data_IF_574473926034
#
_entry.id   IF_574473926034
#
_cell.length_a   1.000
_cell.length_b   1.000
_cell.length_c   1.000
_cell.angle_alpha   90.00
_cell.angle_beta   90.00
_cell.angle_gamma   90.00
#
_symmetry.space_group_name_H-M   'P 1'
#
loop_
_entity.id
_entity.type
_entity.pdbx_description
1 polymer ?
#
# COMPACT_ATOMS: atom_id res chain seq x y z
N UNK A 1 -6.26 14.01 -13.88
CA UNK A 1 -5.91 12.98 -14.62
C UNK A 1 -5.87 12.60 -15.87
N UNK A 2 -5.47 12.86 -16.83
CA UNK A 2 -5.66 11.84 -18.52
C UNK A 2 -5.93 10.34 -18.15
N UNK A 3 -6.96 10.39 -18.92
CA UNK A 3 -7.71 8.72 -19.26
C UNK A 3 -6.10 7.85 -19.70
N UNK A 4 -4.93 7.95 -20.17
CA UNK A 4 -3.88 7.64 -20.39
C UNK A 4 -3.18 7.10 -19.03
N UNK A 5 -3.24 7.85 -18.32
CA UNK A 5 -2.40 7.82 -16.70
C UNK A 5 -3.30 6.96 -16.04
N UNK A 6 -4.65 6.91 -16.24
CA UNK A 6 -5.54 6.10 -15.14
C UNK A 6 -5.70 4.57 -15.76
N UNK A 7 -5.64 4.68 -17.16
CA UNK A 7 -5.33 3.04 -17.83
C UNK A 7 -4.15 2.59 -17.27
N UNK A 8 -2.77 3.26 -17.53
CA UNK A 8 -1.50 2.61 -17.59
C UNK A 8 -1.77 2.09 -15.70
N UNK A 9 -2.25 2.64 -14.37
CA UNK A 9 -2.48 2.41 -13.34
C UNK A 9 -3.33 1.05 -13.39
N UNK A 10 -4.30 1.48 -13.87
CA UNK A 10 -5.65 0.12 -13.23
C UNK A 10 -4.87 -1.27 -14.18
N UNK A 11 -4.34 -1.10 -15.35
CA UNK A 11 -3.93 -2.66 -16.15
C UNK A 11 -2.33 -2.86 -15.95
N UNK A 12 -1.98 -2.60 -14.79
CA UNK A 12 -0.73 -3.02 -14.36
C UNK A 12 -0.27 -4.23 -14.34
N UNK A 13 0.35 -5.56 -14.67
CA UNK A 13 0.22 -7.21 -15.17
C UNK A 13 0.77 -7.70 -13.49
N UNK A 14 1.20 -6.72 -12.72
CA UNK A 14 1.34 -7.35 -11.37
C UNK A 14 0.63 -7.26 -10.10
N UNK A 15 -0.85 -6.27 -10.61
CA UNK A 15 -2.25 -6.03 -9.86
C UNK A 15 -3.04 -7.48 -9.51
N UNK A 16 -3.50 -7.93 -8.83
CA UNK A 16 -4.77 -8.32 -8.80
C UNK A 16 -5.85 -8.11 -8.11
N UNK A 17 -7.02 -8.02 -9.21
CA UNK A 17 -8.64 -7.22 -8.52
C UNK A 17 -8.82 -8.53 -7.71
N UNK A 18 -9.41 -7.68 -6.13
CA UNK A 18 -10.43 -8.75 -5.69
C UNK A 18 -11.66 -8.99 -6.46
N UNK A 19 -12.24 -10.41 -6.28
CA UNK A 19 -13.32 -10.97 -7.05
C UNK A 19 -14.42 -11.03 -6.21
N UNK A 20 -14.59 -11.03 -4.90
CA UNK A 20 -15.74 -11.52 -3.72
C UNK A 20 -14.86 -10.96 -2.59
N UNK A 21 -15.74 -10.89 -1.69
CA UNK A 21 -15.43 -10.76 -0.04
C UNK A 21 -15.36 -9.19 -0.38
N UNK A 22 -15.20 -8.51 1.43
CA UNK A 22 -15.01 -7.17 1.72
C UNK A 22 -14.55 -6.25 0.62
N UNK A 23 -13.33 -6.98 0.38
CA UNK A 23 -12.52 -6.07 -0.52
C UNK A 23 -12.87 -6.26 -2.16
N UNK A 24 -14.10 -6.72 -2.60
CA UNK A 24 -14.40 -7.10 -4.07
C UNK A 24 -14.33 -5.65 -4.94
N UNK A 25 -13.39 -5.71 -6.13
CA UNK A 25 -13.18 -4.96 -6.76
C UNK A 25 -12.44 -3.33 -6.58
N UNK A 26 -11.25 -3.95 -5.15
CA UNK A 26 -10.64 -3.48 -4.12
C UNK A 26 -8.61 -4.22 -5.25
N UNK A 27 -7.39 -3.69 -5.24
CA UNK A 27 -6.58 -4.29 -5.78
C UNK A 27 -5.46 -4.45 -4.55
N UNK A 28 -4.80 -5.40 -4.73
CA UNK A 28 -3.49 -5.96 -4.32
C UNK A 28 -2.19 -6.23 -5.07
N UNK A 29 -1.06 -5.49 -4.68
CA UNK A 29 0.03 -6.27 -5.91
C UNK A 29 0.08 -7.94 -5.09
N UNK A 30 0.66 -8.35 -6.38
CA UNK A 30 0.51 -10.32 -6.40
C UNK A 30 2.33 -10.64 -6.16
N UNK A 31 3.24 -10.05 -6.26
CA UNK A 31 4.10 -9.95 -6.82
C UNK A 31 5.61 -9.67 -5.40
N UNK A 32 4.88 -9.59 -4.31
CA UNK A 32 5.46 -8.82 -3.02
C UNK A 32 5.71 -9.86 -1.78
N UNK A 33 6.49 -10.47 -1.89
CA UNK A 33 6.34 -11.40 -1.00
C UNK A 33 6.07 -11.01 0.50
N UNK A 34 6.89 -9.84 1.03
CA UNK A 34 7.04 -9.47 2.15
C UNK A 34 4.99 -8.90 2.76
N UNK A 35 4.81 -8.25 1.81
CA UNK A 35 3.27 -7.61 1.47
C UNK A 35 2.55 -8.90 1.48
N UNK A 36 2.55 -9.94 0.79
CA UNK A 36 1.49 -11.33 0.59
C UNK A 36 1.68 -11.83 1.91
N UNK A 37 2.94 -11.63 2.85
CA UNK A 37 3.06 -12.39 3.90
C UNK A 37 2.09 -11.53 5.34
N UNK A 38 2.39 -10.51 4.95
CA UNK A 38 1.88 -9.61 6.48
C UNK A 38 0.71 -8.83 5.98
N UNK A 39 0.27 -8.69 4.65
CA UNK A 39 -0.89 -8.47 4.45
C UNK A 39 -2.35 -9.73 3.73
N UNK A 40 -3.08 -9.49 3.31
CA UNK A 40 -3.13 -8.69 1.71
C UNK A 40 -4.03 -7.38 2.92
N UNK A 41 -2.96 -6.42 1.51
CA UNK A 41 -2.93 -5.05 2.08
C UNK A 41 -3.88 -4.81 0.50
N UNK A 42 -4.79 -3.54 0.87
CA UNK A 42 -6.01 -3.36 -0.63
C UNK A 42 -6.07 -1.79 -0.84
N UNK A 43 -5.59 -1.30 -2.29
CA UNK A 43 -6.14 -0.23 -2.45
C UNK A 43 -6.83 -0.03 -4.06
N UNK A 44 -7.64 1.50 -3.74
CA UNK A 44 -8.86 1.62 -4.78
C UNK A 44 -8.50 3.27 -5.03
N UNK A 45 -9.18 3.22 -6.11
CA UNK A 45 -8.95 4.70 -6.36
C UNK A 45 -10.85 4.99 -6.53
N UNK A 46 -11.27 6.00 -6.05
CA UNK A 46 -12.79 6.78 -6.08
C UNK A 46 -12.68 7.41 -7.08
N UNK A 47 -13.79 7.75 -7.43
CA UNK A 47 -14.34 8.71 -8.77
C UNK A 47 -13.82 10.20 -8.95
N UNK A 48 -13.37 10.65 -8.15
CA UNK A 48 -12.60 11.98 -7.68
C UNK A 48 -10.77 11.66 -7.74
N UNK A 49 -10.31 10.27 -8.26
CA UNK A 49 -8.87 10.06 -8.38
C UNK A 49 -8.13 10.05 -7.05
N UNK A 50 -8.87 9.88 -5.84
CA UNK A 50 -7.89 9.62 -4.91
C UNK A 50 -7.79 8.59 -4.13
N UNK A 51 -6.67 8.04 -3.68
CA UNK A 51 -6.10 6.32 -3.65
C UNK A 51 -6.63 6.32 -1.89
N UNK A 52 -7.51 5.29 -1.61
CA UNK A 52 -7.93 4.71 -0.38
C UNK A 52 -7.14 3.38 -0.39
N UNK A 53 -6.69 3.26 0.61
CA UNK A 53 -5.92 1.98 1.30
C UNK A 53 -6.53 1.10 2.22
N UNK A 54 -6.81 -0.46 2.26
CA UNK A 54 -7.41 -0.96 3.66
C UNK A 54 -6.81 -2.14 3.77
N UNK A 55 -6.92 -2.57 5.27
CA UNK A 55 -6.42 -4.23 5.34
C UNK A 55 -7.52 -4.28 6.44
N UNK A 56 -8.11 -5.92 6.99
CA UNK A 56 -8.69 -5.90 7.80
C UNK A 56 -7.57 -6.64 8.73
N UNK A 57 -7.63 -6.31 9.92
CA UNK A 57 -6.97 -6.80 11.09
C UNK A 57 -7.16 -8.15 11.54
N UNK A 58 -6.19 -9.18 10.87
CA UNK A 58 -5.85 -10.80 11.50
C UNK A 58 -5.17 -11.50 12.37
N UNK A 59 -5.33 -12.02 12.90
CA UNK A 59 -4.61 -12.23 14.04
C UNK A 59 -3.09 -12.58 13.74
N UNK A 60 -2.35 -12.80 12.61
CA UNK A 60 -1.13 -12.56 12.08
C UNK A 60 -0.45 -11.33 12.19
N UNK A 61 -1.14 -9.96 12.50
CA UNK A 61 -1.41 -8.26 12.68
C UNK A 61 -0.87 -8.64 13.82
N UNK A 62 -1.13 -9.54 14.83
CA UNK A 62 -0.94 -9.12 16.35
C UNK A 62 0.44 -8.92 16.73
N UNK A 63 0.75 -8.04 17.77
CA UNK A 63 1.84 -8.34 18.80
C UNK A 63 1.00 -8.96 20.15
N UNK A 64 2.54 -9.18 20.85
CA UNK A 64 2.07 -10.12 22.31
C UNK A 64 0.49 -9.25 23.37
N UNK A 65 0.67 -8.40 22.95
CA UNK A 65 -0.56 -7.77 23.86
C UNK A 65 -1.97 -7.46 23.25
N UNK A 66 -2.16 -8.54 21.74
CA UNK A 66 -3.65 -8.18 21.31
C UNK A 66 -3.28 -7.18 20.25
N UNK A 67 -3.03 -6.44 19.99
CA UNK A 67 -2.81 -5.02 19.26
C UNK A 67 -2.12 -5.16 18.22
N UNK A 68 -2.40 -4.53 16.86
CA UNK A 68 -1.84 -4.79 15.78
C UNK A 68 -0.46 -4.50 16.06
N UNK A 69 0.86 -4.84 15.49
CA UNK A 69 2.07 -4.84 15.69
C UNK A 69 2.59 -3.51 15.23
N UNK A 70 3.40 -2.75 15.81
CA UNK A 70 4.09 -1.11 14.67
C UNK A 70 4.50 -1.90 13.73
N UNK A 71 5.41 -2.80 14.03
CA UNK A 71 5.88 -2.98 12.10
C UNK A 71 4.50 -3.42 11.18
N UNK A 72 3.30 -3.91 11.66
CA UNK A 72 2.62 -3.96 10.28
C UNK A 72 1.86 -2.26 10.29
N UNK A 73 1.80 -1.61 10.96
CA UNK A 73 1.09 -0.34 10.66
C UNK A 73 2.16 0.78 9.70
N UNK A 74 3.54 0.30 10.18
CA UNK A 74 5.09 0.69 8.88
C UNK A 74 4.58 -0.06 7.86
N UNK A 75 4.58 -1.26 7.72
CA UNK A 75 4.77 -1.81 6.16
C UNK A 75 3.53 -1.51 5.31
N UNK A 76 2.12 -1.19 5.78
CA UNK A 76 0.86 -0.70 5.29
C UNK A 76 1.53 0.53 5.04
N UNK A 77 1.70 1.07 5.99
CA UNK A 77 1.53 3.17 5.77
C UNK A 77 2.81 3.18 4.12
N UNK A 78 4.12 2.19 4.23
CA UNK A 78 5.25 2.08 3.39
C UNK A 78 4.31 1.82 2.13
N UNK A 79 3.27 0.67 2.29
CA UNK A 79 2.30 0.17 1.16
C UNK A 79 1.63 1.18 0.52
N UNK A 80 0.70 2.19 1.49
CA UNK A 80 0.35 3.42 1.07
C UNK A 80 0.53 4.52 0.59
N UNK A 81 2.15 5.02 0.61
CA UNK A 81 2.76 5.92 -0.22
C UNK A 81 3.15 5.34 -1.26
N UNK A 82 3.12 3.74 -2.26
CA UNK A 82 3.36 3.61 -3.35
C UNK A 82 2.02 3.63 -4.46
N UNK A 83 0.88 3.01 -3.12
CA UNK A 83 -0.45 3.03 -4.32
C UNK A 83 -1.11 4.68 -4.40
N UNK A 84 -0.52 5.76 -3.30
CA UNK A 84 -1.04 6.89 -3.74
C UNK A 84 0.22 7.35 -4.63
N UNK A 85 1.13 7.31 -4.98
CA UNK A 85 2.29 7.48 -5.86
C UNK A 85 2.19 6.73 -7.11
N UNK A 86 1.43 5.72 -7.05
CA UNK A 86 1.03 4.93 -8.38
C UNK A 86 0.89 5.92 -9.61
N UNK A 87 0.09 6.94 -9.73
CA UNK A 87 -0.45 7.58 -11.15
C UNK A 87 0.92 8.24 -11.60
N UNK A 88 1.61 8.94 -10.48
CA UNK A 88 2.56 9.34 -10.49
C UNK A 88 4.21 9.35 -11.10
N UNK A 89 4.07 8.19 -10.32
CA UNK A 89 5.42 7.24 -10.12
C UNK A 89 6.08 7.17 -11.28
N UNK A 90 5.26 6.22 -12.01
CA UNK A 90 5.79 6.25 -13.90
C UNK A 90 6.84 5.17 -14.00
N UNK A 91 6.61 3.64 -13.33
CA UNK A 91 7.98 2.65 -12.98
C UNK A 91 8.62 2.61 -11.66
N UNK A 92 9.27 1.71 -11.66
CA UNK A 92 9.80 1.07 -10.24
C UNK A 92 10.74 2.69 -9.39
N UNK A 93 10.27 2.11 -8.04
CA UNK A 93 10.59 3.48 -6.96
C UNK A 93 11.20 2.35 -5.85
N UNK A 94 11.82 3.22 -4.91
CA UNK A 94 11.99 2.86 -3.35
C UNK A 94 12.38 3.73 -2.56
N UNK A 95 11.87 3.78 -1.40
CA UNK A 95 11.70 4.53 -0.13
C UNK A 95 12.83 4.94 0.24
N UNK A 96 13.05 5.95 0.52
CA UNK A 96 14.27 6.34 0.54
C UNK A 96 14.27 7.66 2.11
N UNK A 97 12.63 7.54 2.24
CA UNK A 97 12.65 8.25 3.88
C UNK A 97 11.48 7.97 4.36
N UNK A 98 11.03 7.73 5.64
CA UNK A 98 9.74 7.31 6.32
C UNK A 98 9.70 8.07 7.87
N UNK A 99 9.33 8.28 7.97
CA UNK A 99 9.09 9.20 9.68
C UNK A 99 7.19 9.00 9.65
N UNK A 100 7.30 8.88 11.10
CA UNK A 100 5.87 8.31 11.61
C UNK A 100 5.51 8.55 12.99
N UNK A 101 4.11 8.31 13.20
CA UNK A 101 3.61 8.52 14.50
C UNK A 101 2.96 7.41 15.24
N UNK A 102 3.02 6.77 16.52
CA UNK A 102 2.08 5.63 17.01
C UNK A 102 1.00 6.53 17.42
N UNK A 103 -0.16 6.56 17.15
CA UNK A 103 -1.35 7.49 18.03
C UNK A 103 -2.32 6.47 18.77
N UNK A 104 -2.27 5.57 18.17
CA UNK A 104 -3.70 4.66 18.62
C UNK A 104 -3.41 3.34 18.20
N UNK A 105 -4.10 2.35 19.11
CA UNK A 105 -3.73 0.57 18.79
C UNK A 105 -5.14 0.13 18.06
N UNK A 106 -5.02 -0.58 17.24
CA UNK A 106 -5.91 -1.57 16.19
C UNK A 106 -5.79 -3.03 16.74
N UNK A 107 -7.15 -3.74 16.76
CA UNK A 107 -7.18 -4.91 17.18
C UNK A 107 -7.76 -5.67 16.61
N UNK A 108 -7.76 -7.18 16.54
CA UNK A 108 -8.66 -7.90 15.24
C UNK A 108 -10.02 -7.73 15.23
N UNK A 109 -10.43 -7.93 14.26
CA UNK A 109 -11.36 -7.70 13.30
C UNK A 109 -11.76 -6.33 12.74
N UNK A 110 -11.02 -5.05 13.21
CA UNK A 110 -10.95 -3.69 12.69
C UNK A 110 -11.06 -3.45 11.10
N UNK A 111 -11.21 -2.57 10.64
CA UNK A 111 -10.92 -1.93 9.47
C UNK A 111 -10.41 -1.29 9.26
N UNK A 112 -8.39 -1.14 8.82
CA UNK A 112 -7.38 -0.01 8.96
C UNK A 112 -7.64 0.22 7.34
N UNK A 113 -7.43 1.77 7.48
CA UNK A 113 -7.59 2.19 6.29
C UNK A 113 -6.62 3.51 6.57
N UNK A 114 -6.14 3.79 5.05
CA UNK A 114 -4.96 4.40 4.94
C UNK A 114 -5.35 5.34 3.37
N UNK A 115 -5.05 6.87 3.72
CA UNK A 115 -5.43 8.04 3.04
C UNK A 115 -4.04 8.98 3.35
N UNK A 116 -4.13 9.62 2.39
CA UNK A 116 -3.45 10.44 2.56
C UNK A 116 -3.19 11.48 0.87
N UNK A 117 -2.04 12.56 0.74
CA UNK A 117 -1.82 13.19 -0.23
C UNK A 117 -0.10 13.35 -0.98
N UNK A 118 -0.27 13.57 -2.01
CA UNK A 118 1.44 13.67 -2.72
C UNK A 118 1.62 15.14 -2.32
N UNK A 119 2.31 15.57 -1.86
CA UNK A 119 3.32 17.04 -1.24
C UNK A 119 3.92 17.54 -2.50
N UNK A 120 4.37 16.61 -3.02
CA UNK A 120 5.47 17.16 -4.59
C UNK A 120 5.55 15.98 -5.32
N UNK A 121 5.77 16.20 -6.32
CA UNK A 121 6.42 15.16 -7.36
C UNK A 121 7.11 15.75 -8.17
N UNK A 122 8.65 15.70 -7.78
CA UNK A 122 9.44 15.91 -8.83
C UNK A 122 9.85 15.00 -9.75
N UNK A 123 11.21 15.41 -10.67
CA UNK A 123 11.57 14.73 -11.78
C UNK A 123 12.71 13.37 -10.90
N UNK A 124 12.77 13.05 -9.85
CA UNK A 124 13.83 11.48 -9.18
C UNK A 124 12.82 11.52 -7.69
N UNK A 125 11.95 12.46 -7.29
CA UNK A 125 11.94 12.38 -5.39
C UNK A 125 9.65 12.61 -5.86
N UNK A 126 9.35 12.19 -4.98
CA UNK A 126 8.00 12.20 -4.29
C UNK A 126 7.61 12.42 -3.17
N UNK A 127 7.43 13.26 -2.86
CA UNK A 127 7.01 13.21 -0.95
C UNK A 127 5.60 13.39 -1.11
N UNK A 128 5.57 12.81 0.16
CA UNK A 128 3.74 12.13 0.31
C UNK A 128 3.41 12.30 1.90
N UNK A 129 2.66 12.67 2.57
CA UNK A 129 2.48 11.97 3.54
C UNK A 129 0.10 11.39 4.05
N UNK A 130 0.41 11.24 5.12
CA UNK A 130 -0.43 10.37 5.21
C UNK A 130 -1.52 10.25 6.64
N UNK A 131 -2.62 9.22 6.88
CA UNK A 131 -3.04 8.79 8.14
C UNK A 131 -3.45 7.47 8.30
N UNK A 132 -2.92 6.80 8.79
CA UNK A 132 -3.65 5.36 9.16
C UNK A 132 -5.23 5.48 10.11
N UNK A 133 -6.58 5.25 10.01
CA UNK A 133 -7.38 5.44 11.38
C UNK A 133 -8.13 3.88 11.03
N UNK A 134 -9.15 3.68 12.45
CA UNK A 134 -9.93 2.82 12.37
C UNK A 134 -11.46 3.91 12.34
N UNK A 135 -12.47 3.54 11.80
CA UNK A 135 -13.43 4.56 11.52
C UNK A 135 -12.63 5.99 11.45
N UNK A 136 -13.52 6.65 12.71
CA UNK A 136 -12.92 8.26 12.96
C UNK A 136 -11.65 8.38 13.86
N UNK A 137 -11.07 7.04 14.59
CA UNK A 137 -10.14 7.05 14.90
C UNK A 137 -9.20 6.88 14.26
N UNK A 138 -7.86 7.92 14.74
CA UNK A 138 -6.77 8.39 14.06
C UNK A 138 -5.45 7.02 14.78
N UNK A 139 -5.29 6.42 14.05
CA UNK A 139 -4.21 4.94 14.69
C UNK A 139 -2.69 5.40 14.14
N UNK A 140 -2.14 6.32 13.19
CA UNK A 140 -0.82 6.30 13.16
C UNK A 140 -0.63 7.68 11.58
N UNK A 141 0.14 7.98 11.96
CA UNK A 141 0.97 9.34 11.01
C UNK A 141 1.89 9.11 10.33
N UNK A 142 1.98 9.47 9.33
CA UNK A 142 2.96 8.75 8.24
C UNK A 142 3.14 10.16 7.11
N UNK A 143 4.71 10.03 6.85
CA UNK A 143 5.04 10.90 5.76
C UNK A 143 6.67 10.09 5.05
N UNK A 144 6.04 10.13 3.63
CA UNK A 144 7.56 9.31 3.48
C UNK A 144 8.34 10.27 1.90
N UNK A 145 9.28 9.75 1.47
CA UNK A 145 10.07 10.25 0.45
C UNK A 145 10.35 9.02 -0.97
N UNK A 146 9.50 9.05 -1.79
CA UNK A 146 10.00 8.06 -2.67
C UNK A 146 11.00 8.06 -3.94
N UNK A 147 11.72 7.68 -4.48
CA UNK A 147 12.80 7.87 -5.20
C UNK A 147 12.39 6.76 -7.01
N UNK A 148 12.69 7.75 -7.60
CA UNK A 148 12.28 6.57 -9.06
C UNK A 148 13.97 6.14 -9.11
N UNK A 149 13.57 4.97 -9.98
CA UNK A 149 14.32 4.61 -9.69
C UNK A 149 14.53 3.93 -11.61
N UNK A 150 15.80 4.09 -12.13
CA UNK A 150 15.69 3.59 -14.23
C UNK A 150 15.97 2.18 -13.87
N UNK A 151 16.02 1.19 -12.99
CA UNK A 151 16.28 -0.19 -12.90
C UNK A 151 15.36 -1.26 -13.34
N UNK A 152 15.44 -1.69 -14.85
CA UNK A 152 14.75 -2.60 -14.99
C UNK A 152 13.60 -3.46 -13.83
N UNK A 153 12.42 -3.65 -13.14
CA UNK A 153 12.53 -4.97 -12.62
C UNK A 153 12.63 -5.94 -13.06
N UNK A 154 13.55 -7.07 -12.32
CA UNK A 154 13.70 -8.38 -12.54
C UNK A 154 12.31 -8.86 -13.10
N UNK A 155 12.35 -10.30 -13.88
CA UNK A 155 11.52 -10.72 -14.61
C UNK A 155 10.65 -11.70 -13.45
N UNK A 156 9.33 -12.14 -13.35
CA UNK A 156 9.15 -12.73 -11.65
C UNK A 156 9.92 -14.26 -12.01
N UNK A 157 9.68 -14.46 -10.45
CA UNK A 157 10.42 -15.78 -10.31
C UNK A 157 9.36 -16.51 -11.41
N UNK A 158 9.60 -18.05 -12.10
CA UNK A 158 8.91 -18.79 -12.46
C UNK A 158 8.87 -19.88 -11.10
N UNK A 159 7.79 -19.59 -10.71
CA UNK A 159 7.32 -20.84 -9.36
C UNK A 159 7.07 -21.96 -10.07
N UNK A 160 8.49 -22.65 -11.03
CA UNK A 160 8.60 -24.05 -11.56
C UNK A 160 8.91 -24.81 -10.29
N UNK A 161 8.00 -25.77 -10.13
CA UNK A 161 8.09 -26.88 -9.21
C UNK A 161 9.16 -27.13 -8.56
N UNK A 162 8.98 -27.28 -7.17
CA UNK A 162 9.78 -28.20 -6.49
C UNK A 162 8.53 -29.81 -5.71
N UNK A 163 8.22 -30.53 -6.82
CA UNK A 163 7.58 -31.85 -7.20
C UNK A 163 8.58 -32.58 -6.82
N UNK A 164 9.22 -32.95 -5.70
CA UNK A 164 9.50 -34.08 -5.20
C UNK A 164 9.89 -34.35 -3.71
#
# INVERSE_FOLDING_TARGET
MDDLTKSAFLNRPDLHVETEGEFKGWRTWSRDNFETLNGPFYHRMDDQGRIHCAFRVENKHLNGMRNVHGGCFMAFADYCLFAMAAPVLQGPGVTVSFACEFLDAAREGELVEGTGEIMRAGGSMIFLRGVLRSGERPLFTFSGTLKRVKRQMPPAASNEGKGK
#
